data_IF_838421420528
#
_entry.id   IF_838421420528
#
_cell.length_a   1.000
_cell.length_b   1.000
_cell.length_c   1.000
_cell.angle_alpha   90.00
_cell.angle_beta   90.00
_cell.angle_gamma   90.00
#
_symmetry.space_group_name_H-M   'P 1'
#
loop_
_entity.id
_entity.type
_entity.pdbx_description
1 polymer ?
#
# COMPACT_ATOMS: atom_id res chain seq x y z
N UNK A 1 -23.06 -14.15 -16.21
CA UNK A 1 -24.17 -13.20 -16.84
C UNK A 1 -24.35 -12.64 -15.11
N UNK A 2 -23.92 -11.60 -14.79
CA UNK A 2 -23.66 -10.82 -13.71
C UNK A 2 -25.28 -10.59 -13.31
N UNK A 3 -25.55 -10.23 -11.85
CA UNK A 3 -26.45 -10.41 -11.63
C UNK A 3 -26.18 -9.24 -10.38
N UNK A 4 -26.18 -7.69 -11.32
CA UNK A 4 -26.32 -6.96 -9.67
C UNK A 4 -27.18 -6.15 -9.18
N UNK A 5 -26.98 -6.85 -7.95
CA UNK A 5 -28.37 -6.92 -7.03
C UNK A 5 -27.76 -4.77 -5.97
N UNK A 6 -28.51 -4.30 -7.17
CA UNK A 6 -28.33 -3.09 -6.30
C UNK A 6 -29.12 -2.69 -5.30
N UNK A 7 -28.46 -2.04 -4.03
CA UNK A 7 -29.72 -2.03 -3.22
C UNK A 7 -30.71 -1.07 -3.28
N UNK A 8 -31.94 -1.49 -3.82
CA UNK A 8 -33.32 -1.03 -3.52
C UNK A 8 -33.03 -0.07 -2.72
N UNK A 9 -33.22 0.93 -2.63
CA UNK A 9 -33.60 2.66 -1.42
C UNK A 9 -35.19 2.28 -1.44
N UNK A 10 -35.87 2.39 -0.93
CA UNK A 10 -37.53 2.28 -0.57
C UNK A 10 -37.48 3.35 0.16
N UNK A 11 -38.35 4.26 -0.54
CA UNK A 11 -38.62 5.56 -0.31
C UNK A 11 -39.88 5.07 0.64
N UNK A 12 -39.95 6.28 2.59
CA UNK A 12 -41.58 5.99 2.70
C UNK A 12 -42.07 7.80 2.50
N UNK A 13 -43.66 7.67 2.56
CA UNK A 13 -44.34 8.46 2.42
C UNK A 13 -43.76 10.04 3.72
N UNK A 14 -42.68 10.17 4.20
CA UNK A 14 -41.80 11.31 4.65
C UNK A 14 -40.93 11.97 4.22
N UNK A 15 -40.71 11.68 2.74
CA UNK A 15 -39.01 12.55 1.97
C UNK A 15 -38.08 12.10 2.58
N UNK A 16 -38.05 11.22 3.70
CA UNK A 16 -36.25 11.34 4.35
C UNK A 16 -35.59 10.43 3.99
N UNK A 17 -34.32 10.64 3.63
CA UNK A 17 -33.92 9.36 3.11
C UNK A 17 -32.82 8.45 4.24
N UNK A 18 -33.92 7.85 4.77
CA UNK A 18 -33.18 7.58 6.43
C UNK A 18 -32.51 6.16 5.86
N UNK A 19 -31.13 6.27 5.52
CA UNK A 19 -29.92 5.16 5.09
C UNK A 19 -30.29 3.75 6.49
N UNK A 20 -30.69 2.99 6.39
CA UNK A 20 -30.82 1.95 7.27
C UNK A 20 -29.30 1.61 7.38
N UNK A 21 -28.48 2.04 8.71
CA UNK A 21 -27.41 1.43 8.56
C UNK A 21 -27.76 -0.24 9.40
N UNK A 22 -27.21 -1.12 9.04
CA UNK A 22 -27.57 -2.39 9.80
C UNK A 22 -27.50 -2.50 10.96
N UNK A 23 -28.09 -2.48 11.77
CA UNK A 23 -28.19 -2.17 13.11
C UNK A 23 -27.95 -4.06 13.41
N UNK A 24 -26.58 -4.57 13.75
CA UNK A 24 -25.85 -6.20 14.16
C UNK A 24 -27.23 -6.24 14.85
N UNK A 25 -27.83 -7.44 14.68
CA UNK A 25 -28.83 -7.91 15.67
C UNK A 25 -28.48 -9.13 16.92
N UNK A 26 -27.18 -8.98 16.88
CA UNK A 26 -26.56 -9.99 17.56
C UNK A 26 -26.65 -9.63 18.85
N UNK A 27 -27.05 -9.87 19.79
CA UNK A 27 -27.00 -9.90 21.49
C UNK A 27 -25.07 -9.83 21.11
N UNK A 28 -24.42 -8.97 21.85
CA UNK A 28 -23.30 -8.90 21.81
C UNK A 28 -22.54 -9.96 22.85
N UNK A 29 -22.15 -11.02 23.09
CA UNK A 29 -21.39 -12.31 23.62
C UNK A 29 -20.49 -11.70 24.41
N UNK A 30 -19.93 -11.06 25.91
CA UNK A 30 -19.57 -10.61 26.26
C UNK A 30 -17.73 -11.39 26.75
N UNK A 31 -17.83 -12.45 26.28
CA UNK A 31 -16.69 -13.88 25.99
C UNK A 31 -16.11 -13.74 24.70
N UNK A 32 -16.46 -12.66 23.33
CA UNK A 32 -16.02 -12.87 22.21
C UNK A 32 -14.47 -11.84 22.05
N UNK A 33 -13.75 -13.11 21.72
CA UNK A 33 -12.72 -12.49 21.48
C UNK A 33 -12.25 -11.65 20.13
N UNK A 34 -13.33 -11.03 19.44
CA UNK A 34 -13.26 -10.22 18.36
C UNK A 34 -13.55 -8.89 18.93
N UNK A 35 -14.24 -8.70 19.93
CA UNK A 35 -14.75 -7.71 20.43
C UNK A 35 -13.47 -6.84 21.22
N UNK A 36 -12.48 -7.57 21.96
CA UNK A 36 -11.63 -7.30 22.33
C UNK A 36 -10.04 -7.28 21.64
N UNK A 37 -10.06 -7.83 20.79
CA UNK A 37 -9.10 -8.10 19.90
C UNK A 37 -9.10 -6.60 19.30
N UNK A 38 -7.59 -6.04 19.59
CA UNK A 38 -7.45 -4.70 18.79
C UNK A 38 -7.35 -5.10 17.06
N UNK A 39 -8.20 -4.02 16.42
CA UNK A 39 -7.95 -3.87 15.14
C UNK A 39 -6.90 -3.58 14.65
N UNK A 40 -6.46 -4.33 13.45
CA UNK A 40 -5.54 -3.82 12.95
C UNK A 40 -4.60 -2.97 12.03
N UNK A 41 -6.57 -2.89 11.23
CA UNK A 41 -6.88 -1.49 10.03
C UNK A 41 -7.61 -0.68 10.98
N UNK A 42 -7.50 0.19 10.86
CA UNK A 42 -7.83 1.60 11.34
C UNK A 42 -9.74 1.49 10.39
N UNK A 43 -10.51 1.98 11.32
CA UNK A 43 -12.02 2.10 11.16
C UNK A 43 -12.02 2.84 9.89
N UNK A 44 -12.73 2.91 9.07
CA UNK A 44 -13.47 3.83 8.29
C UNK A 44 -13.23 3.54 6.67
N UNK A 45 -12.10 2.56 6.41
CA UNK A 45 -11.58 2.68 4.87
C UNK A 45 -12.10 0.84 4.05
N UNK A 46 -12.17 0.74 3.50
CA UNK A 46 -13.11 -0.71 3.06
C UNK A 46 -11.57 -1.76 2.89
N UNK A 47 -12.14 -2.81 2.27
CA UNK A 47 -11.21 -3.88 2.10
C UNK A 47 -11.07 -3.51 0.85
N UNK A 48 -9.93 -3.50 0.44
CA UNK A 48 -9.32 -3.73 -1.08
C UNK A 48 -9.59 -1.87 -1.90
N UNK A 49 -9.18 -0.94 -0.89
CA UNK A 49 -9.54 0.51 -1.28
C UNK A 49 -8.67 0.79 -2.13
N UNK A 50 -8.78 1.29 -3.39
CA UNK A 50 -7.34 1.84 -4.39
C UNK A 50 -6.83 3.17 -3.41
N UNK A 51 -5.99 3.62 -3.66
CA UNK A 51 -5.19 5.15 -3.31
C UNK A 51 -5.95 5.94 -4.78
N UNK A 52 -6.28 5.62 -5.88
CA UNK A 52 -6.23 6.00 -7.04
C UNK A 52 -7.93 6.67 -6.79
N UNK A 53 -8.48 5.97 -5.66
CA UNK A 53 -10.09 6.23 -5.55
C UNK A 53 -10.36 7.60 -4.92
N UNK A 54 -8.91 7.77 -3.84
CA UNK A 54 -9.37 8.82 -2.50
C UNK A 54 -8.61 9.99 -3.08
N UNK A 55 -7.51 9.55 -3.92
CA UNK A 55 -6.49 10.39 -4.35
C UNK A 55 -5.63 10.58 -5.69
N UNK A 56 -5.46 12.03 -6.31
CA UNK A 56 -4.80 12.24 -7.72
C UNK A 56 -3.73 11.49 -7.59
N UNK A 57 -3.21 10.15 -8.36
CA UNK A 57 -2.25 9.60 -8.56
C UNK A 57 -1.27 9.72 -9.82
N UNK A 58 -0.14 9.34 -9.72
CA UNK A 58 0.64 9.34 -11.07
C UNK A 58 0.33 8.53 -12.01
N UNK A 59 0.69 8.48 -13.44
CA UNK A 59 0.39 6.97 -14.10
C UNK A 59 1.10 6.30 -14.55
N UNK A 60 2.16 6.26 -13.66
CA UNK A 60 3.36 5.16 -14.22
C UNK A 60 3.60 5.03 -12.50
N UNK A 61 2.75 5.15 -11.30
CA UNK A 61 2.63 4.87 -9.94
C UNK A 61 2.83 2.99 -9.98
N UNK A 62 3.76 2.13 -9.03
CA UNK A 62 3.37 0.93 -9.03
C UNK A 62 2.39 0.32 -8.53
N UNK A 63 1.66 -0.51 -8.77
CA UNK A 63 0.50 -0.91 -8.60
C UNK A 63 0.53 -1.30 -7.01
N UNK A 64 1.22 -1.33 -6.52
CA UNK A 64 1.66 -2.29 -4.93
C UNK A 64 1.28 -0.61 -4.09
N UNK A 65 1.48 0.28 -5.06
CA UNK A 65 1.43 1.45 -4.33
C UNK A 65 -0.01 1.79 -4.70
N UNK A 66 -0.83 1.59 -5.67
CA UNK A 66 -1.67 1.76 -5.65
C UNK A 66 -2.77 0.93 -4.68
N UNK A 67 -2.76 -0.17 -4.70
CA UNK A 67 -3.39 -1.12 -3.93
C UNK A 67 -2.55 -1.75 -2.68
N UNK A 68 -2.89 -0.79 -1.58
CA UNK A 68 -2.28 -0.79 -0.42
C UNK A 68 -2.37 -2.09 0.13
N UNK A 69 -3.57 -3.35 -0.02
CA UNK A 69 -3.94 -4.44 0.62
C UNK A 69 -2.79 -5.58 -0.24
N UNK A 70 -1.45 -5.26 -1.14
CA UNK A 70 -0.64 -6.18 -1.63
C UNK A 70 0.61 -5.96 -0.69
N UNK A 71 0.55 -5.14 0.57
CA UNK A 71 1.92 -5.14 1.34
C UNK A 71 1.26 -6.29 2.30
N UNK A 72 2.35 -7.39 2.18
CA UNK A 72 2.14 -8.25 2.95
C UNK A 72 3.30 -8.29 4.34
N UNK A 73 3.31 -9.36 5.50
CA UNK A 73 4.00 -8.96 6.29
C UNK A 73 3.57 -8.09 7.37
N UNK A 74 2.99 -7.07 7.11
CA UNK A 74 2.46 -6.17 8.33
C UNK A 74 1.13 -7.06 9.43
N UNK A 75 1.28 -7.44 10.29
CA UNK A 75 0.36 -8.22 11.17
C UNK A 75 0.81 -8.70 11.99
N UNK A 76 0.05 -8.82 13.25
CA UNK A 76 0.65 -9.67 14.89
C UNK A 76 1.17 -11.03 14.37
N UNK A 77 2.13 -11.85 14.68
CA UNK A 77 1.95 -13.27 14.70
C UNK A 77 1.15 -13.09 16.23
N UNK A 78 0.44 -14.48 16.19
CA UNK A 78 -0.49 -14.71 17.16
C UNK A 78 0.10 -15.25 18.30
N UNK A 79 -0.19 -14.12 19.30
CA UNK A 79 0.54 -14.52 20.65
C UNK A 79 -0.42 -13.90 21.38
N UNK A 80 -0.12 -14.46 22.79
CA UNK A 80 -0.65 -14.04 24.28
C UNK A 80 -0.57 -12.53 24.64
N UNK A 81 -1.63 -11.78 24.85
CA UNK A 81 -1.87 -10.31 24.93
C UNK A 81 -0.76 -9.95 26.29
N UNK A 82 -0.80 -11.09 26.93
CA UNK A 82 0.17 -10.70 28.27
C UNK A 82 1.30 -10.25 27.78
N UNK A 83 1.92 -11.08 26.89
CA UNK A 83 3.61 -11.33 26.43
C UNK A 83 3.62 -9.99 25.58
N UNK A 84 3.00 -8.95 25.44
CA UNK A 84 3.01 -8.11 24.63
C UNK A 84 4.11 -6.76 25.33
N UNK A 85 5.19 -6.70 24.13
CA UNK A 85 5.66 -5.66 24.19
C UNK A 85 5.57 -4.36 23.42
N UNK A 86 6.12 -2.96 23.65
CA UNK A 86 5.89 -1.98 22.97
C UNK A 86 6.47 -1.96 21.92
N UNK A 87 7.59 -3.00 21.80
CA UNK A 87 8.27 -2.45 19.98
C UNK A 87 7.58 -3.31 19.50
N UNK A 88 6.36 -4.68 19.83
CA UNK A 88 5.40 -5.25 19.14
C UNK A 88 4.43 -4.35 18.83
N UNK A 89 4.61 -2.86 18.87
CA UNK A 89 3.48 -2.04 18.30
C UNK A 89 4.18 -2.06 17.27
N UNK A 90 5.18 -1.75 17.09
CA UNK A 90 6.11 -1.22 15.54
C UNK A 90 5.89 -2.24 14.41
N UNK A 91 5.17 -1.54 13.33
CA UNK A 91 4.83 -2.30 12.22
C UNK A 91 3.72 -3.61 12.11
N UNK A 92 3.08 -3.32 13.40
CA UNK A 92 1.65 -3.78 13.46
C UNK A 92 0.68 -3.71 12.32
N UNK A 93 0.69 -2.40 11.72
CA UNK A 93 -0.41 -1.82 11.39
C UNK A 93 -0.04 -1.66 9.90
N UNK A 94 -0.70 -2.12 9.05
CA UNK A 94 -0.94 -2.44 7.80
C UNK A 94 -1.00 -1.06 6.90
N UNK A 95 -0.08 -1.07 5.80
CA UNK A 95 -0.24 0.19 4.97
C UNK A 95 -1.94 0.50 4.46
N UNK A 96 -2.28 1.65 4.48
CA UNK A 96 -3.19 2.29 3.88
C UNK A 96 -3.50 3.29 2.91
N UNK A 97 -4.49 4.00 2.40
CA UNK A 97 -4.70 4.62 1.21
C UNK A 97 -4.26 6.24 1.29
N UNK A 98 -4.58 6.43 2.86
CA UNK A 98 -3.97 7.71 3.77
C UNK A 98 -2.76 7.75 3.46
N UNK A 99 -1.82 6.58 3.96
CA UNK A 99 -0.29 6.34 3.65
C UNK A 99 0.90 5.88 2.97
N UNK A 100 -0.15 5.87 1.77
CA UNK A 100 0.63 5.21 0.52
C UNK A 100 1.16 6.81 -0.22
N UNK A 101 2.19 6.56 -0.91
CA UNK A 101 2.26 7.52 -1.78
C UNK A 101 1.54 7.72 -2.97
N UNK A 102 1.38 9.04 -3.82
CA UNK A 102 0.78 8.98 -5.05
C UNK A 102 1.51 9.74 -6.12
N UNK A 103 3.17 9.76 -5.61
CA UNK A 103 3.88 9.30 -6.49
C UNK A 103 5.11 8.80 -6.03
N UNK A 104 5.88 8.05 -7.16
CA UNK A 104 7.38 7.15 -6.80
C UNK A 104 7.89 7.51 -7.91
N UNK A 105 8.97 7.94 -7.71
CA UNK A 105 10.44 8.41 -8.96
C UNK A 105 11.18 7.30 -8.50
N UNK A 106 11.08 6.16 -9.12
CA UNK A 106 12.37 5.02 -8.81
C UNK A 106 13.62 5.68 -10.01
N UNK A 107 14.81 5.26 -9.15
CA UNK A 107 15.93 5.38 -10.24
C UNK A 107 15.97 4.35 -11.52
N UNK A 108 16.34 4.13 -11.84
CA UNK A 108 16.73 2.84 -12.79
C UNK A 108 18.13 2.90 -13.10
N UNK A 109 18.58 1.61 -12.06
CA UNK A 109 19.94 0.82 -12.15
C UNK A 109 19.89 -0.12 -13.18
N UNK A 110 20.03 0.41 -14.43
CA UNK A 110 19.79 -0.71 -15.07
C UNK A 110 21.32 -0.69 -16.30
N UNK A 111 22.00 0.86 -16.82
CA UNK A 111 23.17 0.96 -16.72
C UNK A 111 24.28 0.77 -15.99
N UNK A 112 23.91 0.98 -14.60
CA UNK A 112 24.88 0.69 -13.44
C UNK A 112 25.31 -0.96 -13.62
N UNK A 113 23.94 -1.82 -13.70
CA UNK A 113 23.94 -3.25 -13.74
C UNK A 113 24.54 -3.99 -14.69
N UNK A 114 24.30 -3.03 -16.06
CA UNK A 114 24.96 -3.98 -17.75
C UNK A 114 26.35 -3.24 -17.39
N UNK A 115 26.69 -2.03 -16.83
CA UNK A 115 28.48 -2.14 -17.14
C UNK A 115 29.11 -2.00 -15.87
N UNK A 116 28.62 -2.31 -14.94
CA UNK A 116 29.25 -2.63 -13.11
C UNK A 116 29.72 -3.64 -13.30
N UNK A 117 29.91 -5.11 -13.47
CA UNK A 117 30.75 -5.49 -14.20
C UNK A 117 32.15 -5.85 -15.17
N UNK A 118 31.84 -5.15 -16.17
CA UNK A 118 32.78 -4.67 -16.72
C UNK A 118 33.83 -4.09 -16.05
N UNK A 119 34.56 -4.09 -14.85
CA UNK A 119 34.62 -3.19 -13.92
C UNK A 119 35.75 -1.99 -13.97
N UNK A 120 36.52 -1.67 -13.42
CA UNK A 120 37.57 -0.42 -13.88
C UNK A 120 38.10 -0.38 -15.15
N UNK A 121 38.01 0.98 -15.74
CA UNK A 121 38.40 1.29 -16.87
C UNK A 121 40.00 0.99 -16.80
N UNK A 122 40.51 0.77 -17.89
CA UNK A 122 41.52 0.06 -18.45
C UNK A 122 42.01 1.39 -19.58
N UNK A 123 43.34 1.66 -19.96
CA UNK A 123 43.60 2.39 -21.15
C UNK A 123 44.81 1.41 -21.62
N UNK A 124 44.40 0.58 -22.64
CA UNK A 124 45.25 0.44 -23.36
C UNK A 124 45.44 0.35 -25.17
N UNK A 125 45.39 1.79 -25.60
CA UNK A 125 45.43 2.60 -26.40
C UNK A 125 47.03 2.79 -26.43
N UNK A 126 47.56 2.90 -27.84
CA UNK A 126 48.57 3.41 -28.25
C UNK A 126 48.58 4.98 -28.35
N UNK A 127 49.73 6.03 -27.97
CA UNK A 127 50.01 7.20 -28.19
C UNK A 127 50.13 7.52 -29.47
N UNK A 128 49.13 7.77 -30.62
CA UNK A 128 49.12 8.33 -31.95
C UNK A 128 49.30 9.30 -32.52
N UNK A 129 48.99 10.79 -30.99
CA UNK A 129 49.24 11.75 -31.69
C UNK A 129 50.86 12.25 -32.12
N UNK A 130 50.64 13.00 -33.25
CA UNK A 130 52.00 13.80 -33.62
C UNK A 130 52.19 14.74 -33.49
N UNK A 131 53.21 15.27 -32.71
CA UNK A 131 53.88 16.58 -32.29
C UNK A 131 53.21 17.62 -32.63
N UNK A 132 52.68 18.51 -32.27
CA UNK A 132 52.37 19.86 -32.52
C UNK A 132 53.62 20.43 -31.48
N UNK A 133 53.64 21.07 -32.96
CA UNK A 133 54.98 22.29 -32.82
C UNK A 133 54.00 23.54 -32.50
N UNK A 134 54.24 24.51 -31.40
CA UNK A 134 53.46 25.65 -31.36
C UNK A 134 54.59 26.64 -31.84
N UNK A 135 54.12 27.67 -32.68
CA UNK A 135 54.42 28.30 -33.61
C UNK A 135 55.09 29.49 -32.53
#
# INVERSE_FOLDING_TARGET
MDNVNAPVGQLDDSGCVCIKTKEDPTPLDPCDPSLWAPKDRPDGIPQGAKTSDYYKVAENLPIKFNEPDLFHGYDRPPGNPLYRTTNSEYGRLKPNVHTMNSVYHTRSHDFTKRYGPSGNYRNHSLNTAMDQKII
#
